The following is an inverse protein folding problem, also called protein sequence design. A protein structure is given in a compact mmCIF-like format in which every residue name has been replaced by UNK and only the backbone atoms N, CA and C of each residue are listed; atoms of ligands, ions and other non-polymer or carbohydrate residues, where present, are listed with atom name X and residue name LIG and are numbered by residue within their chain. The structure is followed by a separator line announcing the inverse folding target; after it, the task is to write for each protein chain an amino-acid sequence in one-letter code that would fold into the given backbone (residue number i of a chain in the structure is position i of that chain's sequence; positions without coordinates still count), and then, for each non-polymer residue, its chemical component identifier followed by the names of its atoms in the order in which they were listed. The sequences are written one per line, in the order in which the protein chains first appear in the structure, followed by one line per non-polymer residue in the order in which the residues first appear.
data_IF_082277860257
#
_entry.id   IF_082277860257
#
_cell.length_a   1.000
_cell.length_b   1.000
_cell.length_c   1.000
_cell.angle_alpha   90.00
_cell.angle_beta   90.00
_cell.angle_gamma   90.00
#
_symmetry.space_group_name_H-M   'P 1'
#
loop_
_entity.id
_entity.type
_entity.pdbx_description
1 polymer ?
#
# COMPACT_ATOMS: atom_id res chain seq x y z
N UNK A 1 -4.75 -5.42 -7.71
CA UNK A 1 -5.41 -4.46 -7.45
C UNK A 1 -7.03 -4.34 -7.37
N UNK A 2 -7.54 -4.36 -7.99
CA UNK A 2 -8.72 -4.31 -8.40
C UNK A 2 -9.41 -5.47 -7.08
N UNK A 3 -8.73 -6.39 -6.98
CA UNK A 3 -9.40 -7.33 -5.29
C UNK A 3 -9.13 -6.35 -3.89
N UNK A 4 -8.10 -5.39 -4.20
CA UNK A 4 -8.00 -4.90 -3.34
C UNK A 4 -8.82 -3.63 -2.87
N UNK A 5 -9.17 -2.60 -4.34
CA UNK A 5 -10.60 -2.02 -4.46
C UNK A 5 -11.80 -3.07 -3.43
N UNK A 6 -12.32 -3.74 -4.35
CA UNK A 6 -13.40 -4.78 -3.14
C UNK A 6 -13.08 -4.78 -2.03
N UNK A 7 -11.94 -5.19 -1.11
CA UNK A 7 -11.56 -5.05 0.21
C UNK A 7 -11.78 -3.55 0.57
N UNK A 8 -11.94 -2.55 0.16
CA UNK A 8 -12.13 -1.52 0.54
C UNK A 8 -13.64 -0.56 0.54
N UNK A 9 -13.65 -1.35 -0.72
CA UNK A 9 -15.89 -1.37 -1.24
C UNK A 9 -16.16 -2.21 -0.09
N UNK A 10 -15.83 -3.19 0.74
CA UNK A 10 -16.57 -4.12 1.60
C UNK A 10 -16.36 -3.58 3.25
N UNK A 11 -15.62 -3.28 3.01
CA UNK A 11 -14.94 -2.24 4.52
C UNK A 11 -16.02 -1.25 4.96
N UNK A 12 -16.32 -0.35 3.15
CA UNK A 12 -17.23 0.77 3.26
C UNK A 12 -18.63 0.10 3.76
N UNK A 13 -19.07 -1.08 2.60
CA UNK A 13 -20.50 -1.87 2.89
C UNK A 13 -20.92 -2.74 4.13
N UNK A 14 -19.59 -2.87 4.84
CA UNK A 14 -20.25 -3.19 6.32
C UNK A 14 -21.23 -2.49 6.94
N UNK A 15 -22.29 -2.58 7.18
CA UNK A 15 -23.45 -1.96 8.05
C UNK A 15 -22.46 -1.90 9.32
N UNK A 16 -21.90 -1.15 10.17
CA UNK A 16 -21.72 -0.66 11.09
C UNK A 16 -22.67 -0.11 12.09
N UNK A 17 -22.96 -0.92 13.30
CA UNK A 17 -24.09 -0.12 13.78
C UNK A 17 -24.07 1.00 14.39
N UNK A 18 -25.14 1.68 14.48
CA UNK A 18 -25.18 3.38 14.25
C UNK A 18 -24.83 4.17 15.91
N UNK A 19 -24.78 2.75 16.94
CA UNK A 19 -24.12 3.15 18.09
C UNK A 19 -22.73 2.93 18.31
N UNK A 20 -21.82 2.54 16.97
CA UNK A 20 -20.45 2.03 17.08
C UNK A 20 -20.14 3.75 17.43
N UNK A 21 -19.04 3.90 18.06
CA UNK A 21 -18.32 5.55 17.67
C UNK A 21 -17.78 5.40 16.56
N UNK A 22 -18.05 6.01 15.76
CA UNK A 22 -17.40 6.15 14.52
C UNK A 22 -18.21 5.75 13.13
N UNK A 23 -19.15 5.51 13.62
CA UNK A 23 -20.42 4.95 11.97
C UNK A 23 -20.88 5.97 11.28
N UNK A 24 -20.82 7.72 11.80
CA UNK A 24 -20.75 9.21 11.33
C UNK A 24 -19.29 8.75 10.18
N UNK A 25 -17.99 8.90 10.39
CA UNK A 25 -16.86 8.95 10.05
C UNK A 25 -16.80 7.82 8.84
N UNK A 26 -17.79 6.62 8.50
CA UNK A 26 -17.42 6.33 7.51
C UNK A 26 -18.62 5.94 6.42
N UNK A 27 -19.64 6.45 7.02
CA UNK A 27 -21.18 6.26 6.61
C UNK A 27 -21.58 7.42 6.08
N UNK A 28 -21.77 8.82 6.90
CA UNK A 28 -22.27 10.03 6.53
C UNK A 28 -21.53 10.92 5.82
N UNK A 29 -20.18 11.18 5.56
CA UNK A 29 -19.53 12.13 4.94
C UNK A 29 -19.24 12.17 3.32
N UNK A 30 -19.70 11.05 2.55
CA UNK A 30 -20.38 11.63 0.79
C UNK A 30 -19.20 10.63 0.62
N UNK A 31 -18.92 11.19 -0.62
CA UNK A 31 -18.03 9.72 -1.91
C UNK A 31 -16.59 10.35 -1.62
N UNK A 32 -16.25 11.11 -1.01
CA UNK A 32 -14.38 11.41 -0.52
C UNK A 32 -14.04 10.21 0.66
N UNK A 33 -15.02 9.72 1.74
CA UNK A 33 -14.70 8.34 2.50
C UNK A 33 -14.58 7.45 1.56
N UNK A 34 -15.64 7.14 0.77
CA UNK A 34 -15.47 5.82 -0.23
C UNK A 34 -14.15 5.58 -0.86
N UNK A 35 -13.67 6.61 -1.76
CA UNK A 35 -12.82 6.84 -2.24
C UNK A 35 -11.29 6.33 -1.63
N UNK A 36 -11.73 7.28 -0.36
CA UNK A 36 -10.30 7.23 0.62
C UNK A 36 -10.37 5.79 1.28
N UNK A 37 -11.22 5.19 1.19
CA UNK A 37 -11.32 3.16 1.94
C UNK A 37 -10.98 2.88 0.95
N UNK A 38 -11.29 2.79 -0.55
CA UNK A 38 -11.07 1.85 -1.47
C UNK A 38 -9.52 2.09 -2.00
N UNK A 39 -8.60 3.61 -1.80
CA UNK A 39 -7.29 3.77 -2.11
C UNK A 39 -6.44 2.99 -0.99
N UNK A 40 -7.12 3.10 0.27
CA UNK A 40 -6.28 2.59 1.35
C UNK A 40 -6.58 0.78 1.45
N UNK A 41 -7.06 0.56 0.85
CA UNK A 41 -7.99 -1.24 0.66
C UNK A 41 -6.53 -1.65 -0.27
N UNK A 42 -6.71 -1.05 -1.69
CA UNK A 42 -6.13 -0.97 -2.60
C UNK A 42 -4.45 -1.22 -2.12
N UNK A 43 -3.65 -0.21 -1.36
CA UNK A 43 -2.90 -0.28 -0.98
C UNK A 43 -2.50 -1.56 0.06
N UNK A 44 -3.48 -1.84 0.75
CA UNK A 44 -3.41 -2.51 2.05
C UNK A 44 -3.05 -4.04 1.38
N UNK A 45 -3.95 -4.21 0.32
CA UNK A 45 -3.92 -5.27 -0.14
C UNK A 45 -2.42 -5.83 -0.82
N UNK A 46 -1.89 -4.87 -1.50
CA UNK A 46 -0.95 -4.86 -2.12
C UNK A 46 0.12 -5.33 -1.26
N UNK A 47 0.15 -4.15 0.02
CA UNK A 47 1.03 -4.59 0.82
C UNK A 47 0.98 -6.34 1.52
N UNK A 48 0.01 -6.70 1.86
CA UNK A 48 -0.40 -8.05 2.12
C UNK A 48 0.20 -8.81 1.43
N UNK A 49 -0.20 -8.85 -0.01
CA UNK A 49 0.33 -9.59 -1.40
C UNK A 49 2.29 -9.48 -0.69
N UNK A 50 2.75 -8.38 -0.81
CA UNK A 50 4.16 -7.98 -0.77
C UNK A 50 4.79 -8.83 0.47
N UNK A 51 4.25 -8.82 1.37
CA UNK A 51 4.67 -9.56 2.85
C UNK A 51 4.49 -10.89 2.95
N UNK A 52 3.54 -11.26 2.45
CA UNK A 52 3.31 -12.79 1.77
C UNK A 52 4.80 -12.78 1.15
N UNK A 53 4.90 -12.77 0.49
CA UNK A 53 6.52 -12.79 -0.41
C UNK A 53 7.64 -12.77 -0.25
N UNK A 54 7.76 -11.89 0.77
CA UNK A 54 8.82 -11.45 1.53
C UNK A 54 8.96 -12.44 2.52
N UNK A 55 8.19 -13.03 3.01
CA UNK A 55 7.99 -14.28 4.47
C UNK A 55 8.41 -15.55 3.64
N UNK A 56 7.86 -15.66 2.28
CA UNK A 56 8.10 -17.04 1.48
C UNK A 56 9.41 -16.60 1.00
N UNK A 57 10.07 -15.86 0.82
CA UNK A 57 11.15 -15.62 0.28
C UNK A 57 12.43 -16.31 1.65
N UNK A 58 12.32 -15.23 2.12
CA UNK A 58 12.49 -15.59 3.86
C UNK A 58 13.28 -16.77 4.03
N UNK A 59 12.09 -17.32 4.04
CA UNK A 59 12.18 -18.77 4.28
C UNK A 59 12.70 -20.03 3.45
N UNK A 60 12.67 -19.39 1.99
CA UNK A 60 13.61 -20.36 0.74
C UNK A 60 14.97 -19.78 1.14
N UNK A 61 15.61 -18.51 1.21
CA UNK A 61 16.76 -18.13 1.57
C UNK A 61 17.46 -18.41 2.98
N UNK A 62 16.93 -18.61 3.88
CA UNK A 62 17.53 -19.63 5.35
C UNK A 62 17.77 -21.13 4.82
N UNK A 63 16.30 -21.47 3.74
CA UNK A 63 16.95 -23.50 3.92
C UNK A 63 18.25 -23.09 2.89
N UNK A 64 18.63 -22.41 1.89
CA UNK A 64 19.59 -22.01 0.86
C UNK A 64 20.68 -21.84 1.52
N UNK A 65 20.93 -21.10 2.35
CA UNK A 65 21.81 -20.03 2.97
C UNK A 65 22.38 -21.60 3.45
N UNK A 66 22.02 -22.26 4.23
CA UNK A 66 22.27 -23.50 5.12
C UNK A 66 22.88 -24.45 4.23
N UNK A 67 22.49 -24.87 3.29
CA UNK A 67 23.33 -26.12 2.15
C UNK A 67 24.11 -25.67 1.39
N UNK A 68 24.19 -24.50 0.38
CA UNK A 68 24.90 -24.03 -0.53
C UNK A 68 26.01 -24.24 -0.17
N UNK A 69 26.89 -23.63 1.31
CA UNK A 69 27.98 -23.81 1.34
C UNK A 69 28.77 -25.25 1.32
N UNK A 70 27.93 -25.70 2.07
CA UNK A 70 28.90 -27.49 2.39
C UNK A 70 28.74 -27.79 0.46
N UNK A 71 28.01 -27.53 -0.34
CA UNK A 71 28.09 -28.07 -1.81
C UNK A 71 29.06 -27.41 -2.46
N UNK A 72 29.32 -26.36 -2.16
CA UNK A 72 30.49 -25.05 -2.36
C UNK A 72 31.86 -25.88 -2.19
N UNK A 73 32.07 -26.13 -0.82
CA UNK A 73 33.49 -26.83 -0.53
C UNK A 73 33.59 -28.19 -0.97
N UNK A 74 32.25 -29.20 -1.23
CA UNK A 74 32.81 -30.32 -1.95
C UNK A 74 32.94 -30.18 -3.70
N UNK A 75 32.83 -28.62 -4.63
CA UNK A 75 33.13 -28.64 -5.55
C UNK A 75 31.79 -29.25 -6.55
N UNK A 76 30.75 -29.49 -6.12
CA UNK A 76 29.35 -30.67 -7.08
C UNK A 76 29.04 -29.38 -7.76
N UNK A 77 29.54 -29.25 -8.18
CA UNK A 77 28.30 -27.85 -9.44
C UNK A 77 27.10 -28.06 -9.72
N UNK A 78 26.74 -29.67 -10.28
CA UNK A 78 25.87 -30.33 -10.74
C UNK A 78 24.81 -30.77 -9.13
N UNK A 79 25.50 -30.82 -8.36
CA UNK A 79 24.34 -30.52 -7.37
C UNK A 79 23.90 -29.21 -7.05
N UNK A 80 24.70 -28.28 -6.97
CA UNK A 80 24.35 -26.85 -6.96
C UNK A 80 23.16 -26.68 -7.90
N UNK A 81 23.29 -26.89 -8.99
CA UNK A 81 22.56 -26.81 -10.13
C UNK A 81 21.12 -27.37 -9.98
N UNK A 82 20.98 -28.40 -9.81
CA UNK A 82 20.29 -29.31 -9.39
C UNK A 82 18.86 -28.59 -8.37
N UNK A 83 19.71 -28.37 -7.22
CA UNK A 83 19.33 -27.94 -6.24
C UNK A 83 18.87 -26.26 -6.43
N UNK A 84 18.92 -26.00 -7.42
CA UNK A 84 18.63 -24.28 -7.42
C UNK A 84 17.68 -24.27 -8.45
N UNK A 85 17.49 -25.36 -9.37
CA UNK A 85 16.75 -25.81 -10.20
C UNK A 85 15.01 -25.93 -9.57
N UNK A 86 15.16 -27.08 -8.34
CA UNK A 86 14.06 -27.30 -7.78
C UNK A 86 14.13 -26.24 -6.51
N UNK A 87 14.72 -25.68 -6.25
CA UNK A 87 14.15 -24.17 -5.07
C UNK A 87 13.39 -23.10 -5.71
N UNK A 88 12.78 -23.01 -7.07
CA UNK A 88 12.43 -22.34 -7.40
C UNK A 88 12.35 -20.91 -7.09
N UNK A 89 13.69 -20.61 -6.09
CA UNK A 89 14.00 -19.35 -5.70
C UNK A 89 14.06 -18.06 -6.10
N UNK A 90 14.01 -17.21 -6.27
CA UNK A 90 14.82 -15.83 -6.82
C UNK A 90 16.49 -16.00 -7.05
N UNK A 91 17.12 -16.63 -5.22
CA UNK A 91 18.08 -16.84 -5.36
C UNK A 91 18.84 -18.44 -5.94
N UNK A 92 17.92 -19.05 -6.63
CA UNK A 92 18.39 -20.69 -7.13
C UNK A 92 18.01 -20.17 -8.44
N UNK A 93 17.58 -19.12 -8.94
CA UNK A 93 17.26 -18.61 -10.36
C UNK A 93 18.79 -17.70 -10.76
N UNK A 94 19.46 -16.41 -9.25
CA UNK A 94 20.86 -16.53 -9.42
C UNK A 94 21.64 -16.99 -9.63
N UNK A 95 21.43 -17.79 -8.94
CA UNK A 95 22.60 -18.48 -8.55
C UNK A 95 23.12 -19.90 -9.77
N UNK A 96 21.96 -19.57 -10.56
CA UNK A 96 22.38 -20.79 -12.07
C UNK A 96 22.19 -20.04 -12.85
N UNK A 97 22.20 -18.98 -13.08
CA UNK A 97 22.42 -17.41 -14.05
C UNK A 97 24.08 -17.40 -13.91
N UNK A 98 24.37 -17.16 -12.66
CA UNK A 98 26.05 -17.09 -12.40
C UNK A 98 26.95 -18.40 -12.43
N UNK A 99 26.31 -19.84 -12.34
CA UNK A 99 27.49 -20.88 -12.93
C UNK A 99 26.64 -21.10 -14.74
N UNK A 100 26.04 -20.62 -14.85
CA UNK A 100 25.84 -20.93 -16.49
C UNK A 100 27.41 -20.19 -16.94
N UNK A 101 27.40 -18.32 -16.37
CA UNK A 101 28.47 -17.53 -17.03
C UNK A 101 29.70 -18.12 -16.28
N UNK A 102 29.81 -18.91 -15.29
CA UNK A 102 31.07 -19.43 -14.86
C UNK A 102 31.35 -20.97 -16.20
N UNK A 103 30.49 -21.51 -16.05
CA UNK A 103 31.08 -22.70 -17.20
C UNK A 103 30.89 -22.13 -18.39
N UNK A 104 30.75 -20.71 -18.91
CA UNK A 104 31.16 -20.49 -20.44
C UNK A 104 32.11 -19.75 -20.50
N UNK A 105 32.47 -19.12 -19.79
CA UNK A 105 33.66 -17.84 -19.76
C UNK A 105 34.58 -18.64 -18.48
N UNK A 106 34.33 -19.33 -17.59
CA UNK A 106 36.03 -19.94 -17.10
C UNK A 106 36.60 -18.58 -16.17
N UNK A 107 35.69 -17.52 -16.26
CA UNK A 107 36.82 -15.98 -15.77
C UNK A 107 36.03 -15.60 -14.35
N UNK A 108 36.83 -15.42 -13.53
CA UNK A 108 36.13 -14.90 -11.92
C UNK A 108 35.55 -13.11 -12.55
N UNK A 109 36.47 -12.80 -13.24
CA UNK A 109 36.06 -11.08 -13.62
C UNK A 109 34.51 -10.91 -14.09
N UNK A 110 34.51 -11.84 -15.05
CA UNK A 110 33.18 -12.16 -15.79
C UNK A 110 32.25 -12.15 -14.64
N UNK A 111 32.13 -13.16 -14.20
CA UNK A 111 31.38 -13.86 -12.78
C UNK A 111 31.05 -12.93 -11.63
N UNK A 112 32.13 -11.85 -11.30
CA UNK A 112 31.63 -10.94 -10.32
C UNK A 112 30.84 -9.90 -11.33
N UNK A 113 31.46 -9.37 -12.61
CA UNK A 113 30.65 -8.30 -13.24
C UNK A 113 29.12 -8.67 -13.44
N UNK A 114 28.99 -10.54 -14.12
CA UNK A 114 27.63 -10.78 -14.13
C UNK A 114 27.06 -10.46 -12.30
N UNK A 115 27.62 -11.13 -11.54
CA UNK A 115 27.34 -10.78 -9.76
C UNK A 115 26.26 -9.29 -10.07
N UNK A 116 27.46 -8.22 -10.16
CA UNK A 116 27.24 -6.82 -10.23
C UNK A 116 25.67 -6.45 -10.31
N UNK A 117 25.84 -6.62 -11.93
CA UNK A 117 24.78 -6.46 -12.64
C UNK A 117 23.39 -6.94 -12.34
N UNK A 118 23.87 -7.92 -11.92
CA UNK A 118 21.94 -8.65 -11.17
C UNK A 118 21.63 -7.97 -10.22
N UNK A 119 22.54 -7.45 -9.30
CA UNK A 119 22.13 -6.72 -8.27
C UNK A 119 21.20 -5.39 -8.40
N UNK A 120 22.03 -4.57 -9.52
CA UNK A 120 21.62 -3.36 -10.00
C UNK A 120 20.48 -3.78 -10.82
N UNK A 121 19.97 -4.86 -11.57
CA UNK A 121 19.06 -5.01 -12.19
C UNK A 121 17.55 -5.40 -11.33
N UNK A 122 18.22 -6.06 -10.26
CA UNK A 122 17.05 -6.27 -9.17
C UNK A 122 16.62 -4.80 -7.93
N UNK A 123 17.63 -4.47 -8.27
CA UNK A 123 17.30 -3.12 -7.23
C UNK A 123 16.63 -2.06 -8.18
N UNK A 124 16.59 -2.30 -9.22
CA UNK A 124 15.63 -1.48 -10.12
C UNK A 124 15.08 -1.88 -10.41
N UNK A 125 14.15 -3.22 -10.44
CA UNK A 125 12.64 -3.81 -10.42
C UNK A 125 12.18 -3.65 -9.43
N UNK A 126 12.77 -3.85 -8.16
CA UNK A 126 12.21 -3.58 -7.24
C UNK A 126 11.40 -2.14 -6.74
N UNK A 127 12.37 -1.17 -7.30
CA UNK A 127 12.49 0.55 -6.90
C UNK A 127 10.94 0.46 -7.61
N UNK A 128 11.20 0.01 -8.86
CA UNK A 128 10.31 0.08 -9.98
C UNK A 128 8.64 -0.27 -9.71
N UNK A 129 8.62 -1.52 -8.66
CA UNK A 129 7.34 -2.10 -7.96
C UNK A 129 6.48 -1.53 -7.06
N UNK A 130 7.38 -0.33 -6.45
CA UNK A 130 7.60 0.65 -5.13
C UNK A 130 6.66 1.56 -5.92
N UNK A 131 6.42 1.98 -6.89
CA UNK A 131 6.11 3.44 -7.63
C UNK A 131 4.36 3.79 -7.31
N UNK A 132 4.06 2.46 -7.98
CA UNK A 132 2.56 2.65 -7.88
C UNK A 132 1.70 2.42 -6.49
N UNK A 133 2.64 1.83 -5.59
CA UNK A 133 1.94 1.80 -3.87
C UNK A 133 2.17 3.32 -3.17
N UNK A 134 3.52 3.90 -3.83
CA UNK A 134 4.18 5.43 -3.03
C UNK A 134 2.82 6.46 -3.96
N UNK A 135 2.83 6.01 -4.97
CA UNK A 135 1.23 7.21 -5.35
C UNK A 135 -0.06 7.44 -4.87
N UNK A 136 -0.38 5.86 -4.35
CA UNK A 136 -1.44 5.41 -4.13
C UNK A 136 -1.61 6.25 -2.36
N UNK A 137 -0.16 5.99 -1.59
CA UNK A 137 -0.16 6.24 -0.37
C UNK A 137 -0.46 8.30 -0.44
N UNK A 138 0.17 8.72 -1.35
CA UNK A 138 0.50 10.13 -1.79
C UNK A 138 -1.27 10.59 -2.12
N UNK A 139 -1.91 9.83 -2.92
CA UNK A 139 -3.45 10.00 -3.40
C UNK A 139 -4.41 10.23 -2.02
N UNK A 140 -4.03 9.18 -1.26
CA UNK A 140 -5.05 8.96 0.08
C UNK A 140 -5.46 10.62 0.83
N UNK A 141 -4.19 11.13 1.32
CA UNK A 141 -4.56 12.57 1.78
C UNK A 141 -4.68 13.34 0.94
N UNK A 142 -4.39 13.33 -0.75
CA UNK A 142 -5.36 14.07 -1.36
C UNK A 142 -6.47 13.97 -0.82
N UNK A 143 -7.51 13.03 -1.48
CA UNK A 143 -8.60 12.63 -1.43
C UNK A 143 -9.53 13.20 -0.13
N UNK A 144 -8.37 13.31 1.18
CA UNK A 144 -8.76 13.78 1.93
C UNK A 144 -9.20 15.75 2.46
N UNK A 145 -7.99 15.86 1.71
CA UNK A 145 -8.55 17.54 0.97
C UNK A 145 -9.57 17.77 0.14
N UNK A 146 -9.65 16.32 -0.68
CA UNK A 146 -10.93 17.09 -1.72
C UNK A 146 -11.95 17.34 -0.60
N UNK A 147 -12.42 16.26 0.04
CA UNK A 147 -13.20 16.17 1.30
C UNK A 147 -13.58 17.75 1.63
N UNK A 148 -11.96 18.02 2.63
CA UNK A 148 -12.34 19.29 3.10
C UNK A 148 -12.63 20.62 2.28
N UNK A 149 -12.35 20.53 1.38
CA UNK A 149 -12.77 21.45 0.17
C UNK A 149 -14.74 21.67 0.33
N UNK A 150 -14.90 20.11 -0.56
CA UNK A 150 -16.27 20.29 -0.42
C UNK A 150 -17.30 20.48 1.11
N UNK A 151 -16.67 19.62 1.80
CA UNK A 151 -17.24 20.38 3.28
C UNK A 151 -17.48 21.94 3.77
N UNK A 152 -16.21 22.67 3.49
CA UNK A 152 -16.28 23.77 3.64
C UNK A 152 -17.03 24.19 3.02
N UNK A 153 -17.21 24.14 1.54
CA UNK A 153 -18.25 24.74 -0.04
C UNK A 153 -19.78 24.22 1.04
N UNK A 154 -19.90 23.56 1.32
CA UNK A 154 -21.38 23.08 1.95
C UNK A 154 -21.71 24.08 3.47
N UNK A 155 -21.10 24.02 3.90
CA UNK A 155 -20.81 25.16 4.90
C UNK A 155 -21.07 26.11 4.66
N UNK A 156 -20.42 27.14 3.80
CA UNK A 156 -20.75 28.59 3.09
C UNK A 156 -21.41 28.24 2.44
N UNK A 157 -22.15 27.54 1.48
CA UNK A 157 -23.51 28.02 0.97
C UNK A 157 -24.88 27.85 1.68
N UNK A 158 -24.79 27.34 2.81
CA UNK A 158 -25.66 27.04 3.72
C UNK A 158 -25.90 27.72 4.71
N UNK A 159 -24.29 28.95 4.60
CA UNK A 159 -24.84 30.16 5.78
C UNK A 159 -25.81 31.46 5.01
N UNK A 160 -25.48 31.13 3.48
CA UNK A 160 -27.03 32.62 2.96
C UNK A 160 -28.27 31.61 3.32
N UNK A 161 -28.46 30.63 3.83
CA UNK A 161 -29.89 30.65 3.82
C UNK A 161 -30.15 30.56 5.51
N UNK A 162 -28.62 30.51 6.13
CA UNK A 162 -28.66 31.02 7.97
C UNK A 162 -29.38 32.73 7.27
N UNK A 163 -28.85 33.39 7.14
CA UNK A 163 -29.25 34.83 7.21
C UNK A 163 -30.22 35.20 6.37
N UNK A 164 -31.14 34.63 5.53
CA UNK A 164 -32.07 34.68 4.56
C UNK A 164 -33.42 34.34 5.62
N UNK A 165 -33.23 33.71 6.51
CA UNK A 165 -34.09 32.94 7.74
C UNK A 165 -34.18 33.54 9.05
N UNK A 166 -33.07 34.40 9.10
CA UNK A 166 -32.65 35.33 10.35
C UNK A 166 -34.01 35.72 11.54
N UNK A 167 -35.01 35.75 10.88
CA UNK A 167 -36.24 36.31 11.51
C UNK A 167 -36.98 35.32 12.04
N UNK A 168 -36.66 34.35 11.71
CA UNK A 168 -37.51 32.38 12.30
C UNK A 168 -35.99 31.84 13.13
N UNK A 169 -36.33 31.84 13.96
CA UNK A 169 -35.55 31.05 15.25
C UNK A 169 -35.47 29.58 14.92
N UNK A 170 -36.31 28.74 14.49
CA UNK A 170 -35.94 27.24 14.15
C UNK A 170 -35.13 27.18 12.55
N UNK A 171 -35.63 28.34 11.61
CA UNK A 171 -34.78 28.31 10.63
C UNK A 171 -33.20 28.81 11.15
N UNK A 172 -33.15 29.47 11.63
CA UNK A 172 -31.72 29.89 12.18
C UNK A 172 -31.13 28.21 12.87
N UNK A 173 -31.88 27.93 13.33
CA UNK A 173 -31.35 26.64 14.33
C UNK A 173 -30.54 25.48 13.11
N UNK A 174 -31.34 25.21 12.22
CA UNK A 174 -31.53 24.44 10.97
C UNK A 174 -30.31 24.49 10.31
N UNK A 175 -30.35 25.88 9.84
CA UNK A 175 -29.20 26.01 9.29
C UNK A 175 -27.95 26.24 9.73
N UNK A 176 -28.07 26.58 11.62
CA UNK A 176 -26.49 26.21 11.80
C UNK A 176 -26.02 24.66 11.77
N UNK A 177 -27.48 24.00 11.63
CA UNK A 177 -26.88 22.36 12.05
C UNK A 177 -26.43 22.31 10.91
N UNK A 178 -27.00 22.73 9.30
CA UNK A 178 -26.25 22.74 7.96
C UNK A 178 -24.70 23.24 8.17
N UNK A 179 -24.29 24.32 8.54
CA UNK A 179 -23.37 24.97 8.59
C UNK A 179 -21.95 23.82 9.15
N UNK A 180 -22.67 23.67 10.78
CA UNK A 180 -21.89 22.64 11.29
C UNK A 180 -21.22 21.10 11.32
N UNK A 181 -22.53 20.21 10.61
CA UNK A 181 -22.41 19.72 9.74
C UNK A 181 -21.19 19.65 8.20
N UNK A 182 -21.92 20.73 7.58
CA UNK A 182 -20.80 20.74 6.07
C UNK A 182 -19.05 20.54 7.12
N UNK A 183 -18.95 21.16 8.28
CA UNK A 183 -17.17 21.86 8.82
C UNK A 183 -17.00 20.02 9.50
N UNK A 184 -17.68 19.71 10.03
CA UNK A 184 -17.71 18.32 10.23
C UNK A 184 -17.32 16.87 9.14
N UNK A 185 -17.88 17.22 7.93
CA UNK A 185 -17.25 16.64 6.92
C UNK A 185 -16.01 16.94 6.47
N UNK A 186 -15.83 17.86 6.46
CA UNK A 186 -14.58 18.79 6.07
C UNK A 186 -13.42 18.05 7.12
N UNK A 187 -13.80 18.21 8.53
CA UNK A 187 -12.29 17.75 9.29
C UNK A 187 -12.82 16.06 9.11
N UNK A 188 -13.90 15.51 9.42
CA UNK A 188 -13.49 14.00 9.22
C UNK A 188 -13.31 13.07 8.16
N UNK A 189 -12.88 13.86 6.76
CA UNK A 189 -13.04 13.17 5.63
C UNK A 189 -11.49 13.29 5.97
N UNK A 190 -10.83 14.44 6.18
CA UNK A 190 -9.06 14.70 6.05
C UNK A 190 -8.15 14.29 7.49
N UNK A 191 -9.14 13.84 8.57
CA UNK A 191 -8.46 12.96 9.45
C UNK A 191 -8.35 11.74 9.37
N UNK A 192 -9.56 11.06 8.60
CA UNK A 192 -9.82 9.76 8.22
C UNK A 192 -8.77 9.21 7.19
N UNK A 193 -8.70 10.29 6.19
CA UNK A 193 -7.33 10.30 4.88
C UNK A 193 -5.95 9.73 5.76
N UNK A 194 -5.31 11.09 6.42
CA UNK A 194 -4.14 10.90 7.53
C UNK A 194 -4.21 9.87 8.10
N UNK A 195 -5.03 9.35 8.65
CA UNK A 195 -4.90 8.02 10.02
C UNK A 195 -4.30 7.04 8.82
N UNK A 196 -5.61 6.77 7.95
CA UNK A 196 -5.40 5.55 7.18
C UNK A 196 -3.61 5.39 6.24
N UNK A 197 -3.42 7.33 6.13
CA UNK A 197 -2.42 7.05 5.38
C UNK A 197 -0.77 7.04 5.95
N UNK A 198 -0.80 7.19 7.29
CA UNK A 198 0.34 7.12 8.25
C UNK A 198 0.32 5.60 8.88
N UNK A 199 -0.88 4.88 8.81
CA UNK A 199 -1.23 3.22 9.34
C UNK A 199 -0.75 2.64 8.14
N UNK A 200 -0.19 3.19 6.92
CA UNK A 200 -0.14 2.20 5.57
C UNK A 200 1.32 2.36 5.20
N UNK A 201 1.98 4.15 5.67
CA UNK A 201 3.04 4.40 5.56
C UNK A 201 4.07 3.48 5.86
N UNK A 202 3.97 3.22 7.25
CA UNK A 202 5.02 2.33 8.34
C UNK A 202 5.16 0.89 7.57
N UNK A 203 4.52 0.37 7.25
CA UNK A 203 4.30 -1.20 6.62
C UNK A 203 5.20 -0.92 5.00
N UNK A 204 5.13 -0.19 4.46
CA UNK A 204 5.01 -0.27 2.70
C UNK A 204 6.57 0.65 3.21
N UNK A 205 7.67 1.15 4.20
CA UNK A 205 8.83 1.59 4.35
C UNK A 205 9.54 0.40 4.35
N UNK A 206 8.66 -0.52 5.50
CA UNK A 206 9.46 -1.60 5.71
C UNK A 206 9.26 -2.79 4.94
N UNK A 207 8.58 -3.05 3.93
CA UNK A 207 8.54 -3.84 2.90
C UNK A 207 9.44 -3.46 1.32
N UNK A 208 10.19 -2.12 1.74
CA UNK A 208 10.70 -1.09 0.64
C UNK A 208 12.20 -1.40 1.10
N UNK A 209 12.61 -1.86 2.20
CA UNK A 209 13.91 -2.02 2.88
C UNK A 209 14.27 -3.52 2.98
#
# INVERSE_FOLDING_TARGET
IITGGIVGFLIWAVNFPEAMPGHALFHQRGPTQVATLILGGMLGWFLFGKLRILQAAQKSYLAFDLEIPSLVRQGDLDAIKLKSEQSGSLVGKRLLHLLDVWESTGSAFQLERAADGDVDLYELSMSSSFSFPKLLLWAIPLTGFIGTVIGMSQAVGSFDAVLSNADNVDGLKDGLVQVTGGLGTAFDTTFLALVISVLLAFPLTLCEK
#
